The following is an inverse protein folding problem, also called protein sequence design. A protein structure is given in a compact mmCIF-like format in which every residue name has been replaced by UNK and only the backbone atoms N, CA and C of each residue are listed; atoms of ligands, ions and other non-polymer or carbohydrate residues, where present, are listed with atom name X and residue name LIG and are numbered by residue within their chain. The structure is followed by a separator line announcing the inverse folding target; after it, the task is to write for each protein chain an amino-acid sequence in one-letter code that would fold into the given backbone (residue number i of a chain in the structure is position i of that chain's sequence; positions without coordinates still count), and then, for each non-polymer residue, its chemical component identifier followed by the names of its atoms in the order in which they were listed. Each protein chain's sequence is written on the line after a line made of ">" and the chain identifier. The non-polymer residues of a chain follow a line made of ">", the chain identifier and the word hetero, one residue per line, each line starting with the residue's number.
data_IF_599997746575
#
_entry.id   IF_599997746575
#
_cell.length_a   1.000
_cell.length_b   1.000
_cell.length_c   1.000
_cell.angle_alpha   90.00
_cell.angle_beta   90.00
_cell.angle_gamma   90.00
#
_symmetry.space_group_name_H-M   'P 1'
#
loop_
_entity.id
_entity.type
_entity.pdbx_description
1 polymer ?
#
# COMPACT_ATOMS: atom_id res chain seq x y z
N UNK A 1 -14.55 -42.62 -10.14
CA UNK A 1 -14.90 -41.11 -10.24
C UNK A 1 -14.40 -40.57 -11.28
N UNK A 2 -14.39 -40.61 -12.69
CA UNK A 2 -13.57 -40.11 -14.16
C UNK A 2 -14.92 -39.96 -15.21
N UNK A 3 -14.94 -38.96 -14.95
CA UNK A 3 -14.67 -37.96 -16.60
C UNK A 3 -15.24 -38.66 -17.48
N UNK A 4 -15.57 -37.95 -18.06
CA UNK A 4 -16.87 -37.86 -19.73
C UNK A 4 -17.16 -36.31 -20.17
N UNK A 5 -16.18 -35.85 -20.77
CA UNK A 5 -17.26 -35.07 -22.32
C UNK A 5 -15.81 -35.46 -22.94
N UNK A 6 -15.10 -36.00 -23.35
CA UNK A 6 -14.31 -35.87 -25.01
C UNK A 6 -15.36 -36.36 -26.39
N UNK A 7 -16.30 -35.20 -27.13
CA UNK A 7 -16.99 -35.54 -28.53
C UNK A 7 -16.16 -34.71 -29.49
N UNK A 8 -15.17 -35.47 -30.09
CA UNK A 8 -15.03 -35.58 -31.37
C UNK A 8 -16.48 -34.70 -32.40
N UNK A 9 -16.69 -34.08 -33.38
CA UNK A 9 -17.01 -34.55 -34.33
C UNK A 9 -16.49 -33.45 -35.43
N UNK A 10 -15.95 -34.66 -36.79
CA UNK A 10 -14.96 -33.71 -37.35
C UNK A 10 -15.96 -33.75 -39.03
N UNK A 11 -15.83 -32.36 -39.74
CA UNK A 11 -16.15 -32.42 -41.31
C UNK A 11 -16.57 -31.20 -41.45
N UNK A 12 -15.66 -29.75 -41.72
CA UNK A 12 -16.51 -29.15 -42.16
C UNK A 12 -16.69 -29.57 -43.72
N UNK A 13 -17.72 -29.88 -44.34
CA UNK A 13 -18.44 -29.79 -45.76
C UNK A 13 -19.07 -27.87 -45.91
N UNK A 14 -17.49 -27.56 -47.19
CA UNK A 14 -17.74 -26.62 -48.47
C UNK A 14 -18.80 -26.92 -49.15
N UNK A 15 -19.78 -25.68 -48.74
CA UNK A 15 -21.05 -25.46 -49.58
C UNK A 15 -20.94 -24.25 -50.21
N UNK A 16 -20.70 -23.98 -51.54
CA UNK A 16 -20.75 -22.83 -52.00
C UNK A 16 -22.03 -23.02 -52.85
N UNK A 17 -22.92 -21.43 -52.61
CA UNK A 17 -23.90 -21.13 -52.98
C UNK A 17 -24.30 -19.07 -53.27
N UNK A 18 -23.78 -18.65 -54.40
CA UNK A 18 -24.61 -17.43 -54.44
C UNK A 18 -24.19 -16.38 -53.36
N UNK A 19 -23.09 -15.54 -53.78
CA UNK A 19 -23.61 -13.85 -53.74
C UNK A 19 -23.99 -13.19 -52.78
N UNK A 20 -23.47 -13.41 -51.27
CA UNK A 20 -23.60 -12.50 -50.36
C UNK A 20 -22.20 -11.89 -49.83
N UNK A 21 -22.00 -10.73 -49.73
CA UNK A 21 -20.74 -10.00 -49.43
C UNK A 21 -20.82 -9.82 -47.83
N UNK A 22 -20.26 -10.81 -47.12
CA UNK A 22 -20.35 -10.55 -45.67
C UNK A 22 -19.49 -9.51 -45.39
N UNK A 23 -19.72 -8.56 -45.03
CA UNK A 23 -19.21 -7.55 -44.51
C UNK A 23 -18.63 -7.73 -42.79
N UNK A 24 -17.49 -7.77 -42.79
CA UNK A 24 -16.84 -7.95 -41.60
C UNK A 24 -17.02 -6.33 -40.93
N UNK A 25 -17.57 -6.00 -40.14
CA UNK A 25 -17.68 -4.94 -39.27
C UNK A 25 -17.08 -5.14 -37.78
N UNK A 26 -15.78 -4.75 -38.12
CA UNK A 26 -14.75 -4.70 -37.09
C UNK A 26 -15.33 -4.23 -35.44
N UNK A 27 -15.24 -4.93 -34.77
CA UNK A 27 -15.99 -4.68 -33.40
C UNK A 27 -15.21 -3.98 -32.79
N UNK A 28 -16.08 -2.41 -33.04
CA UNK A 28 -15.01 -1.66 -31.69
C UNK A 28 -15.71 -1.31 -30.60
N UNK A 29 -14.40 -2.05 -29.77
CA UNK A 29 -14.66 -2.33 -28.50
C UNK A 29 -14.26 -0.68 -27.88
N UNK A 30 -14.76 -0.06 -27.41
CA UNK A 30 -14.99 1.21 -26.74
C UNK A 30 -14.16 0.79 -25.40
N UNK A 31 -13.30 0.98 -24.99
CA UNK A 31 -12.93 0.77 -23.52
C UNK A 31 -13.15 2.26 -23.13
N UNK A 32 -14.36 1.75 -22.18
CA UNK A 32 -14.79 2.78 -21.20
C UNK A 32 -13.36 3.04 -20.15
N UNK A 33 -12.96 4.18 -19.90
CA UNK A 33 -11.98 4.87 -19.09
C UNK A 33 -12.78 4.42 -17.55
N UNK A 34 -12.30 3.63 -16.82
CA UNK A 34 -12.94 3.22 -15.65
C UNK A 34 -12.32 4.30 -14.38
N UNK A 35 -12.95 5.62 -14.10
CA UNK A 35 -12.42 6.16 -12.77
C UNK A 35 -12.42 5.29 -12.16
N UNK A 36 -11.36 5.02 -11.31
CA UNK A 36 -11.15 4.15 -10.32
C UNK A 36 -11.34 5.43 -9.06
N UNK A 37 -12.06 5.67 -8.10
CA UNK A 37 -12.63 6.36 -6.59
C UNK A 37 -10.79 6.18 -6.22
N UNK A 38 -9.55 7.04 -5.85
CA UNK A 38 -8.78 7.22 -5.25
C UNK A 38 -9.28 7.96 -3.53
N UNK A 39 -8.51 7.51 -2.96
CA UNK A 39 -8.05 7.87 -1.60
C UNK A 39 -7.16 8.35 -1.12
N UNK A 40 -6.20 9.47 -0.23
CA UNK A 40 -5.23 9.36 0.51
C UNK A 40 -4.51 8.59 1.61
N UNK A 41 -3.74 7.67 1.80
CA UNK A 41 -3.28 7.23 2.88
C UNK A 41 -2.04 8.13 3.46
N UNK A 42 -2.53 8.50 4.52
CA UNK A 42 -1.30 9.08 5.49
C UNK A 42 -0.72 8.22 6.24
N UNK A 43 0.73 8.12 6.28
CA UNK A 43 1.48 7.79 7.47
C UNK A 43 1.73 8.96 8.23
N UNK A 44 1.43 8.64 9.78
CA UNK A 44 2.01 9.88 10.61
C UNK A 44 2.44 9.08 11.26
N UNK A 45 4.21 9.16 11.88
CA UNK A 45 5.29 8.71 12.54
C UNK A 45 5.37 9.53 14.06
N UNK A 46 5.97 8.88 14.71
CA UNK A 46 6.13 9.86 16.26
C UNK A 46 7.18 9.42 16.66
N UNK A 47 7.36 9.52 18.25
CA UNK A 47 8.57 8.90 18.90
C UNK A 47 9.94 9.71 18.60
N UNK A 48 11.08 9.16 19.22
CA UNK A 48 11.99 10.04 19.36
C UNK A 48 13.05 9.26 18.81
N UNK A 49 12.74 8.16 17.65
CA UNK A 49 13.94 7.19 17.48
C UNK A 49 13.73 7.03 15.79
N UNK A 50 14.62 6.89 14.89
CA UNK A 50 14.77 6.29 13.74
C UNK A 50 14.29 5.23 13.18
N UNK A 51 13.54 5.83 11.58
CA UNK A 51 13.04 4.15 11.46
C UNK A 51 12.79 4.69 10.31
N UNK A 52 12.17 3.42 9.18
CA UNK A 52 11.77 3.79 7.59
C UNK A 52 10.32 2.97 7.56
N UNK A 53 9.17 3.56 6.57
CA UNK A 53 8.04 2.97 6.84
C UNK A 53 8.09 3.02 5.21
N UNK A 54 7.16 1.43 4.88
CA UNK A 54 6.71 1.41 3.27
C UNK A 54 5.71 0.69 3.14
N UNK A 55 4.92 0.72 1.84
CA UNK A 55 3.97 0.30 1.61
C UNK A 55 3.62 -1.17 0.51
N UNK A 56 2.85 -1.91 0.16
CA UNK A 56 2.59 -2.70 -0.55
C UNK A 56 0.76 -2.43 -0.61
N UNK A 57 0.38 -2.27 -1.97
CA UNK A 57 1.00 -1.94 -3.42
C UNK A 57 2.10 -0.41 -3.17
N UNK A 58 3.56 -0.36 -3.81
CA UNK A 58 4.33 0.89 -3.74
C UNK A 58 3.62 2.26 -3.76
N UNK A 59 3.31 3.27 -2.73
CA UNK A 59 3.18 4.52 -2.85
C UNK A 59 3.87 5.49 -1.72
N UNK A 60 4.20 4.57 -0.44
CA UNK A 60 5.34 5.10 0.37
C UNK A 60 6.13 4.63 0.65
N UNK A 61 7.16 5.24 1.20
CA UNK A 61 8.45 5.21 1.36
C UNK A 61 9.34 6.24 1.46
N UNK A 62 9.02 6.62 3.38
CA UNK A 62 9.53 7.59 3.65
C UNK A 62 10.50 7.15 5.02
N UNK A 63 11.38 7.98 5.26
CA UNK A 63 12.99 7.47 6.59
C UNK A 63 12.76 8.54 7.51
N UNK A 64 12.18 8.15 8.41
CA UNK A 64 12.43 9.20 10.14
C UNK A 64 13.92 9.17 10.32
N UNK A 65 14.66 10.05 10.49
CA UNK A 65 15.90 10.74 11.59
C UNK A 65 15.97 11.01 12.39
N UNK A 66 16.31 10.53 13.41
CA UNK A 66 16.13 11.08 14.80
C UNK A 66 17.83 11.55 14.75
N UNK A 67 18.52 13.07 15.25
CA UNK A 67 19.88 13.15 15.44
C UNK A 67 20.01 12.78 17.08
N UNK A 68 21.32 12.17 16.82
CA UNK A 68 21.76 12.05 18.67
C UNK A 68 21.43 12.71 19.74
N UNK A 69 21.26 12.36 20.86
CA UNK A 69 20.83 13.04 21.90
C UNK A 69 19.37 13.37 21.52
N UNK A 70 18.61 13.61 20.90
CA UNK A 70 17.44 14.25 20.57
C UNK A 70 16.37 13.31 21.69
N UNK A 71 15.30 14.03 22.40
CA UNK A 71 14.76 15.05 22.60
C UNK A 71 15.65 16.31 23.99
N UNK A 72 16.56 15.48 24.29
CA UNK A 72 17.13 16.34 25.49
C UNK A 72 18.51 17.03 25.31
N UNK A 73 19.21 16.59 23.72
CA UNK A 73 20.26 17.71 23.64
C UNK A 73 19.84 18.33 22.60
N UNK A 74 18.93 19.44 22.93
CA UNK A 74 18.20 20.33 21.90
C UNK A 74 19.42 21.15 21.74
N UNK A 75 20.38 21.39 21.74
CA UNK A 75 21.43 22.24 21.10
C UNK A 75 21.54 22.87 19.62
N UNK A 76 20.89 23.36 19.58
CA UNK A 76 21.05 24.20 18.31
C UNK A 76 21.02 23.49 16.88
N UNK A 77 20.37 22.42 17.49
CA UNK A 77 20.47 21.38 16.13
C UNK A 77 19.38 21.02 15.16
N UNK A 78 18.91 20.47 14.03
CA UNK A 78 18.20 20.26 13.42
C UNK A 78 17.36 19.24 14.46
N UNK A 79 15.83 19.56 13.95
CA UNK A 79 15.06 18.54 14.73
C UNK A 79 14.83 17.43 13.41
N UNK A 80 13.72 16.99 13.82
CA UNK A 80 14.06 15.20 13.19
C UNK A 80 13.78 15.28 11.56
N UNK A 81 14.01 14.62 10.99
CA UNK A 81 13.90 14.64 9.28
C UNK A 81 13.28 13.88 8.74
N UNK A 82 12.53 14.10 8.06
CA UNK A 82 11.83 13.52 6.98
C UNK A 82 12.19 13.22 6.01
N UNK A 83 12.47 12.29 5.39
CA UNK A 83 12.54 12.19 4.12
C UNK A 83 11.73 11.06 3.26
N UNK A 84 11.27 11.16 1.79
CA UNK A 84 10.59 10.44 1.09
C UNK A 84 9.23 10.70 1.70
N UNK A 85 8.01 10.38 1.05
CA UNK A 85 6.79 10.46 1.09
C UNK A 85 6.37 9.62 2.39
N UNK A 86 5.67 9.84 2.99
CA UNK A 86 4.79 9.08 3.96
C UNK A 86 3.54 9.24 3.71
N UNK A 87 2.82 9.36 2.36
CA UNK A 87 1.61 9.47 2.14
C UNK A 87 1.44 8.95 0.46
N UNK A 88 0.61 8.61 0.15
CA UNK A 88 0.34 7.76 -1.23
C UNK A 88 -1.33 7.71 -1.58
N UNK A 89 -1.75 8.05 -2.61
CA UNK A 89 -3.15 7.27 -3.21
C UNK A 89 -3.23 6.13 -4.14
N UNK A 90 -3.98 5.38 -3.12
CA UNK A 90 -4.42 4.54 -3.91
C UNK A 90 -5.90 4.21 -4.10
N UNK A 91 -6.64 3.13 -5.16
CA UNK A 91 -8.42 3.07 -5.72
C UNK A 91 -8.73 2.82 -4.65
N UNK A 92 -9.70 3.47 -3.85
CA UNK A 92 -11.00 3.01 -2.91
C UNK A 92 -10.81 1.45 -2.97
N UNK A 93 -11.20 0.78 -2.05
CA UNK A 93 -10.93 -0.99 -1.64
C UNK A 93 -9.65 -1.55 -1.67
N UNK A 94 -8.55 -0.97 -2.15
CA UNK A 94 -7.15 -1.23 -2.12
C UNK A 94 -6.94 -1.89 -1.14
N UNK A 95 -6.72 -3.14 -0.22
CA UNK A 95 -5.60 -3.49 0.62
C UNK A 95 -4.34 -3.36 0.44
N UNK A 96 -3.67 -2.10 1.60
CA UNK A 96 -2.52 -1.79 1.75
C UNK A 96 -1.54 -2.24 2.85
N UNK A 97 -0.69 -2.91 2.71
CA UNK A 97 0.14 -3.58 3.64
C UNK A 97 1.39 -2.48 4.21
N UNK A 98 1.28 -2.33 4.98
CA UNK A 98 2.02 -0.84 5.63
C UNK A 98 2.97 -1.94 6.77
N UNK A 99 4.80 -1.46 6.24
CA UNK A 99 5.60 -1.97 7.26
C UNK A 99 6.42 -0.57 7.70
N UNK A 100 6.72 -0.84 8.90
CA UNK A 100 7.77 -0.03 9.67
C UNK A 100 8.59 -0.85 9.97
N UNK A 101 10.10 -0.18 9.69
CA UNK A 101 11.26 -1.25 10.44
C UNK A 101 12.20 0.07 10.63
N UNK A 102 12.58 0.23 12.08
CA UNK A 102 13.41 0.77 12.80
C UNK A 102 14.63 0.77 12.36
N UNK A 103 15.56 1.74 12.22
CA UNK A 103 16.49 1.79 12.31
C UNK A 103 17.93 0.91 13.07
N UNK A 104 18.69 0.64 13.12
CA UNK A 104 19.60 0.06 13.74
C UNK A 104 19.86 0.41 14.78
N UNK A 105 19.15 0.06 16.10
CA UNK A 105 19.49 0.82 17.67
C UNK A 105 18.38 1.09 18.00
N UNK A 106 17.58 1.41 17.23
CA UNK A 106 16.13 2.00 17.42
C UNK A 106 15.03 0.86 17.75
N UNK A 107 13.70 0.68 18.20
CA UNK A 107 13.01 0.27 18.12
C UNK A 107 11.35 0.69 17.87
N UNK A 108 10.84 -0.53 17.57
CA UNK A 108 9.25 -0.14 16.71
C UNK A 108 8.06 -0.71 18.28
N UNK A 109 7.60 0.75 19.17
CA UNK A 109 6.56 0.83 19.56
C UNK A 109 5.47 0.36 19.32
N UNK A 110 4.88 0.80 18.32
CA UNK A 110 4.02 0.00 17.34
C UNK A 110 3.61 1.04 15.87
N UNK A 111 2.67 -0.01 15.42
CA UNK A 111 2.21 0.10 14.06
C UNK A 111 0.64 0.00 14.07
N UNK A 112 0.17 1.21 13.84
CA UNK A 112 -1.32 1.35 13.63
C UNK A 112 -1.79 1.11 12.74
N UNK A 113 -2.60 0.30 11.64
CA UNK A 113 -3.11 0.93 10.29
C UNK A 113 -4.69 1.53 10.39
N UNK A 114 -5.05 1.79 11.72
CA UNK A 114 -6.01 2.41 11.77
C UNK A 114 -7.21 1.41 12.19
N UNK A 115 -6.95 0.34 13.24
CA UNK A 115 -7.66 -0.37 13.66
C UNK A 115 -8.10 -0.12 15.27
N UNK A 116 -7.94 0.97 15.92
CA UNK A 116 -7.93 0.98 16.80
C UNK A 116 -7.21 1.09 18.41
N UNK A 117 -6.17 1.00 17.87
CA UNK A 117 -5.30 0.59 18.78
C UNK A 117 -4.40 -0.71 19.12
N UNK A 118 -5.01 -1.67 17.75
CA UNK A 118 -4.18 -3.04 17.71
C UNK A 118 -2.92 -2.41 17.24
N UNK A 119 -1.83 -3.12 17.64
CA UNK A 119 -0.33 -2.80 17.40
C UNK A 119 -0.07 -4.19 16.42
N UNK A 120 0.13 -4.01 15.00
CA UNK A 120 0.82 -5.17 14.18
C UNK A 120 1.91 -4.64 13.17
N UNK A 121 2.85 -5.48 12.50
CA UNK A 121 3.88 -5.02 11.91
C UNK A 121 4.22 -6.28 11.24
N UNK A 122 3.98 -6.54 9.97
CA UNK A 122 2.90 -5.54 9.06
C UNK A 122 1.77 -5.56 9.21
N UNK A 123 1.16 -4.04 8.98
CA UNK A 123 -0.42 -4.05 9.24
C UNK A 123 -0.88 -3.56 7.76
N UNK A 124 -2.35 -4.27 7.43
CA UNK A 124 -3.13 -4.06 6.73
C UNK A 124 -4.02 -2.82 7.17
N UNK A 125 -3.99 -1.98 5.92
CA UNK A 125 -5.43 -0.62 5.61
C UNK A 125 -5.89 -0.94 4.55
N UNK A 126 -7.13 -1.54 4.40
CA UNK A 126 -7.65 -1.05 3.35
C UNK A 126 -8.60 0.29 3.20
N UNK A 127 -8.31 1.22 2.10
CA UNK A 127 -8.24 1.93 1.75
C UNK A 127 -10.19 2.39 1.82
N UNK A 128 -10.52 3.12 2.24
CA UNK A 128 -11.96 3.26 2.16
C UNK A 128 -12.12 5.26 1.41
N UNK A 129 -13.37 5.24 1.04
CA UNK A 129 -13.56 7.04 0.59
C UNK A 129 -13.37 7.75 1.54
N UNK A 130 -12.40 8.78 1.66
CA UNK A 130 -12.43 9.84 3.21
C UNK A 130 -10.80 9.26 3.73
N UNK A 131 -11.05 9.32 4.96
CA UNK A 131 -10.07 9.58 5.82
C UNK A 131 -9.31 8.03 6.04
N UNK A 132 -8.11 7.98 5.56
CA UNK A 132 -6.62 6.93 5.71
C UNK A 132 -5.96 7.24 6.05
N UNK A 133 -5.58 6.28 7.77
CA UNK A 133 -4.22 6.83 8.14
C UNK A 133 -3.79 5.68 8.46
N UNK A 134 -2.56 5.40 8.68
CA UNK A 134 -1.69 4.67 9.91
C UNK A 134 -0.76 5.24 10.52
N UNK A 135 -0.30 4.86 11.73
CA UNK A 135 0.62 6.16 12.55
C UNK A 135 1.90 4.98 13.18
N UNK A 136 2.52 5.47 13.28
CA UNK A 136 4.05 4.37 13.78
C UNK A 136 4.70 5.11 15.40
N UNK A 137 5.07 4.35 15.17
CA UNK A 137 6.21 4.98 16.46
C UNK A 137 7.61 4.27 17.08
N UNK A 138 8.96 5.01 16.15
CA UNK A 138 10.20 4.45 16.62
C UNK A 138 10.73 4.97 18.18
N UNK A 139 11.57 4.47 18.74
CA UNK A 139 12.31 4.56 19.98
C UNK A 139 13.25 4.16 19.56
N UNK A 140 14.01 5.73 20.42
CA UNK A 140 15.28 5.31 20.59
C UNK A 140 16.11 4.51 21.58
N UNK A 141 17.27 3.94 21.62
CA UNK A 141 17.71 2.85 22.28
C UNK A 141 17.74 2.93 23.79
N UNK A 142 17.87 4.38 24.25
CA UNK A 142 17.68 4.62 25.60
C UNK A 142 16.37 4.60 26.35
N UNK A 143 15.63 4.04 25.77
CA UNK A 143 13.71 3.33 26.20
C UNK A 143 13.14 4.03 26.97
N UNK A 144 13.63 5.52 27.86
CA UNK A 144 12.89 6.28 28.37
C UNK A 144 12.15 7.34 28.19
N UNK A 145 12.17 7.55 27.01
CA UNK A 145 11.16 8.67 26.22
C UNK A 145 9.97 7.68 25.68
N UNK A 146 9.88 6.55 25.87
CA UNK A 146 8.85 6.10 24.32
C UNK A 146 8.15 5.14 25.59
N UNK A 147 8.59 5.20 26.71
CA UNK A 147 7.36 4.17 27.75
C UNK A 147 6.25 4.96 28.45
N UNK A 148 6.54 6.10 28.05
CA UNK A 148 4.98 7.26 28.75
C UNK A 148 3.85 6.74 28.25
N UNK A 149 2.83 5.57 28.69
CA UNK A 149 1.93 4.93 28.89
C UNK A 149 0.79 4.77 29.66
#
# INVERSE_FOLDING_TARGET
>A
MTSDLCRRFSRIIAATLLGGAVVLIPATTTAVAQTSDTSTLSVWIDGWGSGTVTSSPAGINCHLVSPPGYPYEHESGEDQTLSGPCHADFPVGTVVTVTATPDAGNSLNGLDCGSGGALENPCRRTVTSGYNSAWAMFCPPDGGLCSAG
#
